data_IF_439353556674
#
_entry.id   IF_439353556674
#
_cell.length_a   1.000
_cell.length_b   1.000
_cell.length_c   1.000
_cell.angle_alpha   90.00
_cell.angle_beta   90.00
_cell.angle_gamma   90.00
#
_symmetry.space_group_name_H-M   'P 1'
#
loop_
_entity.id
_entity.type
_entity.pdbx_description
1 polymer ?
#
# COMPACT_ATOMS: atom_id res chain seq x y z
N UNK A 1 9.35 1.51 -23.86
CA UNK A 1 9.00 2.29 -22.55
C UNK A 1 9.92 3.36 -22.75
N UNK A 2 9.37 4.76 -22.55
CA UNK A 2 10.21 6.08 -21.82
C UNK A 2 9.89 6.51 -20.93
N UNK A 3 9.34 5.75 -19.72
CA UNK A 3 9.16 6.43 -18.71
C UNK A 3 8.21 5.47 -17.43
N UNK A 4 8.68 4.93 -16.33
CA UNK A 4 8.22 4.61 -15.29
C UNK A 4 6.55 4.87 -14.96
N UNK A 5 5.83 4.15 -14.29
CA UNK A 5 4.16 4.21 -14.16
C UNK A 5 4.69 4.77 -12.72
N UNK A 6 3.34 5.53 -11.82
CA UNK A 6 3.18 5.65 -10.86
C UNK A 6 2.48 3.96 -9.84
N UNK A 7 2.96 3.58 -10.93
CA UNK A 7 2.43 2.16 -9.44
C UNK A 7 3.87 1.71 -8.50
N UNK A 8 3.92 2.08 -7.41
CA UNK A 8 4.96 1.59 -6.39
C UNK A 8 4.40 0.42 -5.41
N UNK A 9 4.98 -0.57 -4.93
CA UNK A 9 5.49 -1.51 -4.12
C UNK A 9 6.02 -1.10 -2.34
N UNK A 10 5.67 -1.18 -1.75
CA UNK A 10 6.57 -0.80 -0.82
C UNK A 10 6.52 -1.61 0.80
N UNK A 11 7.27 -2.17 1.24
CA UNK A 11 7.29 -2.77 2.41
C UNK A 11 7.44 -1.69 3.88
N UNK A 12 6.29 -1.75 4.47
CA UNK A 12 6.33 -1.34 5.90
C UNK A 12 6.78 -2.00 7.11
N UNK A 13 7.13 -1.65 7.63
CA UNK A 13 7.84 -1.78 8.81
C UNK A 13 6.65 -2.40 10.13
N UNK A 14 6.96 -3.38 10.89
CA UNK A 14 6.04 -4.24 12.02
C UNK A 14 5.00 -4.98 11.13
N UNK A 15 5.44 -5.37 10.00
CA UNK A 15 4.47 -6.83 9.60
C UNK A 15 3.34 -6.40 9.28
N UNK A 16 2.26 -6.70 9.29
CA UNK A 16 0.75 -6.64 8.88
C UNK A 16 -0.11 -5.64 9.74
N UNK A 17 0.55 -5.47 10.71
CA UNK A 17 -0.27 -4.44 11.87
C UNK A 17 0.43 -3.00 11.26
N UNK A 18 1.49 -2.64 10.69
CA UNK A 18 2.52 -1.61 10.06
C UNK A 18 1.95 -1.49 8.68
N UNK A 19 1.98 -2.07 7.90
CA UNK A 19 1.39 -2.35 6.43
C UNK A 19 -0.56 -1.88 6.77
N UNK A 20 -0.85 -1.96 7.45
CA UNK A 20 -2.79 -1.88 7.96
C UNK A 20 -2.67 -0.38 8.62
N UNK A 21 -1.76 0.00 9.38
CA UNK A 21 -1.81 1.02 10.69
C UNK A 21 -1.63 2.01 8.83
N UNK A 22 -0.52 1.83 8.17
CA UNK A 22 -0.38 3.08 7.24
C UNK A 22 -1.53 3.42 6.24
N UNK A 23 -2.19 2.18 5.72
CA UNK A 23 -3.19 1.84 4.59
C UNK A 23 -4.40 2.31 5.16
N UNK A 24 -4.99 2.25 6.30
CA UNK A 24 -5.87 2.71 7.10
C UNK A 24 -6.07 3.88 7.74
N UNK A 25 -4.59 4.81 7.83
CA UNK A 25 -4.76 6.19 8.07
C UNK A 25 -4.31 6.79 6.67
N UNK A 26 -3.97 7.22 5.55
CA UNK A 26 -3.78 7.80 5.12
C UNK A 26 -5.55 8.43 4.99
N UNK A 27 -5.13 9.95 4.53
CA UNK A 27 -6.29 10.58 4.52
C UNK A 27 -6.85 11.33 2.88
N UNK A 28 -5.91 11.54 1.79
CA UNK A 28 -5.40 12.10 1.14
C UNK A 28 -6.12 11.24 -0.10
N UNK A 29 -4.57 9.98 -0.17
CA UNK A 29 -5.25 8.65 -0.31
C UNK A 29 -5.91 7.92 0.02
N UNK A 30 -6.77 7.04 -1.15
CA UNK A 30 -8.03 6.47 -0.67
C UNK A 30 -7.59 4.86 -0.62
N UNK A 31 -7.48 4.33 0.53
CA UNK A 31 -7.88 2.55 0.78
C UNK A 31 -8.76 2.18 0.44
N UNK A 32 -8.42 1.87 -1.32
CA UNK A 32 -9.39 1.25 -2.27
C UNK A 32 -8.86 -0.08 -2.66
N UNK A 33 -9.13 -0.90 -3.73
CA UNK A 33 -9.26 -2.09 -4.60
C UNK A 33 -9.54 -1.06 -6.29
N UNK A 34 -7.99 -0.85 -6.91
CA UNK A 34 -8.28 -0.13 -7.76
C UNK A 34 -7.01 0.31 -8.73
N UNK A 35 -6.37 0.76 -10.05
CA UNK A 35 -5.20 1.65 -10.17
C UNK A 35 -5.52 2.24 -11.10
N UNK A 36 -4.61 3.24 -11.14
CA UNK A 36 -4.69 4.12 -12.84
C UNK A 36 -5.60 5.42 -12.86
N UNK A 37 -6.51 5.55 -12.08
CA UNK A 37 -7.80 6.32 -11.67
C UNK A 37 -6.39 8.15 -12.00
N UNK A 38 -7.50 8.81 -11.62
CA UNK A 38 -6.60 10.26 -11.24
C UNK A 38 -6.50 10.48 -9.71
N UNK A 39 -7.57 9.70 -8.60
CA UNK A 39 -7.31 9.50 -8.01
C UNK A 39 -6.17 8.59 -7.06
N UNK A 40 -5.33 8.57 -5.99
CA UNK A 40 -4.42 8.10 -5.20
C UNK A 40 -4.97 7.03 -4.62
N UNK A 41 -4.60 5.51 -4.94
CA UNK A 41 -4.96 4.96 -4.42
C UNK A 41 -4.14 4.02 -3.35
N UNK A 42 -3.94 3.47 -2.01
CA UNK A 42 -3.32 2.53 -1.31
C UNK A 42 -3.99 1.17 -1.21
N UNK A 43 -3.09 0.04 -1.38
CA UNK A 43 -4.21 -1.17 -0.35
C UNK A 43 -2.66 -2.26 -0.19
N UNK A 44 -3.43 -2.97 1.07
CA UNK A 44 -2.84 -3.45 1.30
C UNK A 44 -3.10 -5.05 1.50
N UNK A 45 -2.55 -5.69 -0.21
CA UNK A 45 -2.17 -6.98 -0.77
C UNK A 45 -2.71 -8.07 -0.17
N UNK A 46 -1.35 -8.23 1.33
CA UNK A 46 -1.87 -9.20 2.44
C UNK A 46 -2.69 -9.88 2.90
N UNK A 47 -3.64 -8.29 3.06
CA UNK A 47 -4.85 -8.93 3.58
C UNK A 47 -6.25 -8.31 2.76
N UNK A 48 -6.09 -8.12 1.34
CA UNK A 48 -7.21 -7.85 0.96
C UNK A 48 -7.12 -8.54 -0.23
N UNK A 49 -5.92 -8.74 -1.23
CA UNK A 49 -6.42 -9.46 -2.22
C UNK A 49 -5.49 -10.41 -3.03
N UNK A 50 -4.26 -10.35 -2.21
CA UNK A 50 -3.44 -11.74 -2.60
C UNK A 50 -3.02 -12.13 -1.59
N UNK A 51 -3.27 -12.39 -0.19
CA UNK A 51 -2.73 -12.81 0.87
C UNK A 51 -3.36 -13.78 1.74
N UNK A 52 -3.28 -14.02 2.86
CA UNK A 52 -3.34 -14.76 4.10
C UNK A 52 -4.91 -15.29 4.00
N UNK A 53 -5.75 -14.73 3.50
CA UNK A 53 -7.41 -15.08 3.44
C UNK A 53 -7.81 -15.61 2.08
N UNK A 54 -6.99 -15.43 0.69
CA UNK A 54 -6.94 -16.21 -0.47
C UNK A 54 -6.01 -17.37 -1.19
N UNK A 55 -5.09 -16.91 -0.22
CA UNK A 55 -3.88 -18.19 -0.96
C UNK A 55 -3.52 -18.97 0.91
N UNK A 56 -3.36 -20.36 0.73
CA UNK A 56 -2.49 -20.93 1.50
C UNK A 56 -0.86 -20.37 2.06
N UNK A 57 0.02 -20.49 2.88
CA UNK A 57 1.18 -19.82 3.25
C UNK A 57 1.71 -20.80 1.99
N UNK A 58 2.10 -21.44 1.95
CA UNK A 58 3.04 -22.01 0.96
C UNK A 58 2.88 -20.65 -0.47
N UNK A 59 1.65 -20.76 -0.96
CA UNK A 59 1.29 -20.35 -2.16
C UNK A 59 1.41 -18.69 -1.86
N UNK A 60 1.27 -18.06 -0.24
CA UNK A 60 1.48 -16.49 -0.27
C UNK A 60 2.85 -16.07 -0.30
N UNK A 61 4.02 -17.21 0.41
CA UNK A 61 5.28 -17.27 0.74
C UNK A 61 5.64 -17.42 -1.16
N UNK A 62 5.42 -17.96 -1.84
CA UNK A 62 6.05 -18.25 -3.49
C UNK A 62 5.17 -16.70 -4.16
N UNK A 63 4.35 -16.30 -3.90
CA UNK A 63 4.08 -14.79 -4.09
C UNK A 63 4.72 -13.78 -4.41
N UNK A 64 5.71 -13.24 -3.34
CA UNK A 64 6.60 -12.70 -2.91
C UNK A 64 6.10 -11.23 -2.10
N UNK A 65 4.60 -11.36 -1.81
CA UNK A 65 3.83 -10.64 -0.97
C UNK A 65 4.17 -10.62 0.38
N UNK A 66 4.36 -9.95 1.08
CA UNK A 66 5.19 -10.23 2.93
C UNK A 66 4.22 -8.77 3.53
N UNK A 67 3.66 -9.44 4.37
CA UNK A 67 2.49 -8.81 5.95
C UNK A 67 2.85 -7.89 5.94
N UNK A 68 3.69 -6.79 5.76
CA UNK A 68 3.62 -5.33 5.31
C UNK A 68 3.56 -4.62 4.00
N UNK A 69 3.38 -5.55 3.49
CA UNK A 69 3.48 -4.95 1.95
C UNK A 69 2.26 -3.93 1.23
N UNK A 70 2.31 -2.76 0.68
CA UNK A 70 1.27 -2.04 0.35
C UNK A 70 1.48 -1.87 -1.07
N UNK A 71 0.87 -1.71 -1.76
CA UNK A 71 0.73 -1.26 -3.21
C UNK A 71 -0.06 -0.14 -3.57
N UNK A 72 0.59 0.56 -4.04
CA UNK A 72 0.41 2.23 -4.43
C UNK A 72 0.18 2.81 -5.36
N UNK A 73 -1.29 3.16 -5.79
CA UNK A 73 -1.65 3.83 -7.28
C UNK A 73 -1.55 5.02 -7.20
N UNK A 74 0.16 6.22 -7.34
CA UNK A 74 -0.51 7.49 -7.32
C UNK A 74 -1.15 8.30 -8.68
N UNK A 75 -1.83 8.92 -8.27
CA UNK A 75 -2.82 10.07 -9.11
C UNK A 75 -2.38 11.06 -9.60
N UNK A 76 -2.78 12.06 -9.55
CA UNK A 76 -2.69 13.56 -10.31
C UNK A 76 -2.72 14.56 -9.00
N UNK A 77 -2.93 14.32 -7.67
CA UNK A 77 -2.96 15.46 -6.98
C UNK A 77 -1.35 15.93 -6.89
N UNK A 78 -1.62 16.73 -5.42
CA UNK A 78 -0.02 17.65 -5.43
C UNK A 78 0.81 16.42 -4.22
N UNK A 79 2.36 16.90 -5.04
CA UNK A 79 3.10 15.70 -4.65
C UNK A 79 3.41 16.07 -3.21
N UNK A 80 3.50 17.29 -2.71
CA UNK A 80 3.63 17.25 -1.43
C UNK A 80 2.08 17.49 -0.46
N UNK A 81 1.37 17.30 -1.26
CA UNK A 81 0.04 16.63 -0.17
C UNK A 81 0.07 15.56 0.14
N UNK A 82 0.29 14.39 -1.15
CA UNK A 82 0.37 12.86 -1.29
C UNK A 82 1.77 12.62 0.01
N UNK A 83 2.78 13.41 -0.20
CA UNK A 83 4.08 13.21 0.56
C UNK A 83 3.32 13.15 1.99
N UNK A 84 3.01 14.35 2.29
CA UNK A 84 2.93 14.51 4.22
C UNK A 84 1.90 13.74 4.44
N UNK A 85 0.50 13.02 3.39
CA UNK A 85 -0.38 11.98 3.74
C UNK A 85 0.05 10.93 4.27
N UNK A 86 1.37 10.38 3.26
CA UNK A 86 2.19 9.23 3.86
C UNK A 86 2.78 9.91 5.35
N UNK A 87 3.74 10.62 5.29
CA UNK A 87 4.19 11.08 6.82
C UNK A 87 3.39 10.74 7.55
N UNK A 88 2.34 11.61 7.55
CA UNK A 88 1.36 11.53 9.14
C UNK A 88 1.04 9.92 9.50
N UNK A 89 0.44 9.07 8.12
CA UNK A 89 0.42 7.90 8.68
C UNK A 89 1.19 7.14 8.92
N UNK A 90 2.71 7.22 8.58
CA UNK A 90 3.85 6.47 8.65
C UNK A 90 4.51 6.41 10.40
N UNK A 91 4.12 8.03 10.62
CA UNK A 91 4.01 8.17 12.32
C UNK A 91 3.38 7.50 13.31
N UNK A 92 2.26 6.92 12.52
CA UNK A 92 1.12 6.46 13.53
C UNK A 92 1.82 4.48 13.38
N UNK A 93 2.61 4.02 12.84
CA UNK A 93 2.96 2.70 13.26
C UNK A 93 4.39 2.79 14.68
N UNK A 94 3.96 2.13 15.15
CA UNK A 94 4.20 1.40 16.87
C UNK A 94 5.25 -0.07 15.87
N UNK A 95 6.25 0.25 16.40
CA UNK A 95 7.09 -0.87 15.61
C UNK A 95 7.45 -2.17 16.91
#
# INVERSE_FOLDING_TARGET
>A
MSAYSGMIMAEIKGGEQGGRTVAENVRVIRLAVSLGGVESLVEHPYSMTHGKYLLTSEETDESGITPGMLRISIGIEDAGDLIKDFDQALEKVVL
#
